data_IF_367520955110
#
_entry.id   IF_367520955110
#
_cell.length_a   1.000
_cell.length_b   1.000
_cell.length_c   1.000
_cell.angle_alpha   90.00
_cell.angle_beta   90.00
_cell.angle_gamma   90.00
#
_symmetry.space_group_name_H-M   'P 1'
#
loop_
_entity.id
_entity.type
_entity.pdbx_description
1 polymer ?
#
# COMPACT_ATOMS: atom_id res chain seq x y z
N UNK A 1 -6.66 -23.73 31.60
CA UNK A 1 -6.72 -23.09 30.54
C UNK A 1 -7.44 -23.81 29.43
N UNK A 2 -8.66 -22.78 28.61
CA UNK A 2 -9.74 -23.13 28.13
C UNK A 2 -8.87 -23.48 26.35
N UNK A 3 -9.33 -24.77 26.30
CA UNK A 3 -8.65 -25.46 24.84
C UNK A 3 -9.11 -24.72 23.27
N UNK A 4 -10.61 -23.25 24.35
CA UNK A 4 -10.76 -22.53 22.77
C UNK A 4 -9.66 -21.24 22.68
N UNK A 5 -9.09 -20.82 24.29
CA UNK A 5 -8.49 -19.39 24.03
C UNK A 5 -7.46 -19.99 23.36
N UNK A 6 -7.14 -21.64 23.37
CA UNK A 6 -5.20 -21.65 22.67
C UNK A 6 -5.58 -21.53 21.43
N UNK A 7 -7.09 -21.69 20.25
CA UNK A 7 -6.91 -21.88 18.87
C UNK A 7 -6.67 -20.81 18.42
N UNK A 8 -7.32 -19.86 18.92
CA UNK A 8 -7.41 -18.46 18.00
C UNK A 8 -6.06 -17.81 18.16
N UNK A 9 -5.58 -17.72 18.78
CA UNK A 9 -3.77 -17.28 19.39
C UNK A 9 -3.02 -18.07 18.63
N UNK A 10 -2.72 -19.93 18.64
CA UNK A 10 -1.94 -20.75 17.69
C UNK A 10 -2.50 -20.08 16.06
N UNK A 11 -3.42 -19.45 16.22
CA UNK A 11 -3.57 -19.29 14.43
C UNK A 11 -3.18 -17.98 14.24
N UNK A 12 -3.13 -16.82 14.84
CA UNK A 12 -2.64 -15.95 14.28
C UNK A 12 -1.24 -16.07 14.43
N UNK A 13 -0.21 -16.99 15.33
CA UNK A 13 0.78 -17.17 15.78
C UNK A 13 1.54 -17.80 13.94
N UNK A 14 0.30 -18.75 13.33
CA UNK A 14 0.31 -19.43 12.28
C UNK A 14 0.60 -18.74 11.28
N UNK A 15 -0.93 -17.67 11.19
CA UNK A 15 -0.40 -16.63 9.99
C UNK A 15 0.92 -15.78 10.25
N UNK A 16 1.53 -15.17 11.33
CA UNK A 16 2.54 -14.59 11.35
C UNK A 16 3.79 -15.20 10.97
N UNK A 17 3.69 -16.58 11.03
CA UNK A 17 5.32 -17.78 11.17
C UNK A 17 4.69 -17.68 9.02
N UNK A 18 3.40 -17.81 8.54
CA UNK A 18 3.86 -18.43 7.40
C UNK A 18 4.41 -17.15 6.16
N UNK A 19 3.28 -15.79 6.76
CA UNK A 19 4.24 -14.64 6.41
C UNK A 19 5.45 -14.32 6.24
N UNK A 20 5.97 -14.48 7.54
CA UNK A 20 7.64 -14.80 7.87
C UNK A 20 8.49 -15.23 6.70
N UNK A 21 7.97 -16.57 7.03
CA UNK A 21 8.65 -18.07 5.83
C UNK A 21 8.16 -17.52 4.71
N UNK A 22 7.03 -16.76 3.88
CA UNK A 22 6.65 -16.14 2.57
C UNK A 22 7.67 -15.11 2.27
N UNK A 23 8.19 -14.28 3.04
CA UNK A 23 9.48 -13.19 3.05
C UNK A 23 10.29 -13.85 2.44
N UNK A 24 10.94 -14.59 3.66
CA UNK A 24 12.00 -15.14 3.06
C UNK A 24 12.10 -15.85 2.18
N UNK A 25 11.24 -16.86 1.20
CA UNK A 25 11.29 -17.73 0.18
C UNK A 25 11.34 -16.48 -0.71
N UNK A 26 10.37 -15.55 -0.58
CA UNK A 26 10.11 -14.78 -1.81
C UNK A 26 11.22 -13.85 -1.79
N UNK A 27 11.97 -13.39 -1.02
CA UNK A 27 12.88 -11.97 -1.26
C UNK A 27 13.92 -12.26 -2.33
N UNK A 28 14.51 -10.93 -2.50
CA UNK A 28 15.54 -11.19 -3.53
C UNK A 28 16.50 -12.02 -3.28
N UNK A 29 17.01 -12.35 -4.01
CA UNK A 29 18.31 -13.37 -3.61
C UNK A 29 19.80 -12.70 -4.52
N UNK A 30 19.74 -12.25 -5.69
CA UNK A 30 20.14 -11.66 -6.75
C UNK A 30 20.10 -10.43 -6.86
N UNK A 31 20.80 -9.44 -7.86
CA UNK A 31 20.92 -7.86 -8.46
C UNK A 31 20.47 -7.12 -7.09
N UNK A 32 20.84 -7.45 -6.30
CA UNK A 32 20.56 -6.10 -5.03
C UNK A 32 21.87 -5.50 -4.69
N UNK A 33 22.40 -4.51 -4.71
CA UNK A 33 23.50 -3.99 -4.14
C UNK A 33 23.36 -3.59 -2.80
N UNK A 34 24.32 -4.33 -2.02
CA UNK A 34 24.32 -3.81 -0.45
C UNK A 34 24.91 -2.30 -0.52
N UNK A 35 24.00 -1.56 0.23
CA UNK A 35 24.25 0.01 0.51
C UNK A 35 25.68 0.59 0.99
N UNK A 36 26.56 1.25 0.38
CA UNK A 36 27.89 1.40 1.35
C UNK A 36 27.09 2.44 2.59
N UNK A 37 27.99 2.18 3.47
CA UNK A 37 27.61 2.76 4.75
C UNK A 37 27.65 4.74 4.74
N UNK A 38 26.67 5.49 4.62
CA UNK A 38 26.30 7.15 4.38
C UNK A 38 26.04 7.75 5.41
N UNK A 39 26.45 8.94 5.68
CA UNK A 39 25.75 9.83 6.67
C UNK A 39 25.35 11.16 6.34
N UNK A 40 23.90 10.73 6.57
CA UNK A 40 22.54 11.63 6.08
C UNK A 40 23.01 13.21 5.99
N UNK A 41 24.26 13.65 7.52
CA UNK A 41 24.58 14.90 7.26
C UNK A 41 25.44 14.98 6.34
N UNK A 42 26.09 14.35 5.30
CA UNK A 42 26.86 14.75 4.05
C UNK A 42 26.07 15.22 2.52
N UNK A 43 24.68 14.79 2.96
CA UNK A 43 23.80 15.01 2.03
C UNK A 43 22.62 15.84 2.20
N UNK A 44 22.11 16.30 3.61
CA UNK A 44 21.48 16.99 3.63
C UNK A 44 21.40 17.97 4.88
N UNK A 45 21.47 19.05 5.06
CA UNK A 45 21.87 20.20 5.80
C UNK A 45 20.69 19.78 7.43
N UNK A 46 21.03 19.78 8.35
CA UNK A 46 20.93 19.84 9.96
C UNK A 46 19.50 20.59 9.28
N UNK A 47 18.85 21.64 9.15
CA UNK A 47 17.39 22.49 8.46
C UNK A 47 16.63 22.01 8.17
N UNK A 48 16.90 21.15 6.57
CA UNK A 48 16.27 20.14 5.81
C UNK A 48 15.95 18.56 6.72
N UNK A 49 16.73 18.37 7.80
CA UNK A 49 16.03 16.80 8.15
C UNK A 49 15.22 17.25 9.29
N UNK A 50 15.88 18.18 9.92
CA UNK A 50 14.48 18.79 11.31
C UNK A 50 12.97 18.96 10.60
N UNK A 51 12.97 19.66 9.71
CA UNK A 51 11.83 20.10 8.76
C UNK A 51 11.12 18.93 8.03
N UNK A 52 11.54 17.92 7.43
CA UNK A 52 11.07 16.48 7.37
C UNK A 52 10.63 15.95 8.94
N UNK A 53 11.40 16.21 9.90
CA UNK A 53 11.13 15.55 10.92
C UNK A 53 9.95 16.30 12.05
N UNK A 54 10.24 17.48 11.72
CA UNK A 54 8.54 18.52 12.25
C UNK A 54 7.58 17.92 11.51
N UNK A 55 7.21 17.58 9.95
CA UNK A 55 6.41 17.26 9.51
C UNK A 55 6.34 15.50 9.33
N UNK A 56 6.76 14.54 9.82
CA UNK A 56 6.86 13.79 9.52
C UNK A 56 6.40 13.16 11.31
N UNK A 57 6.74 13.49 12.26
CA UNK A 57 5.95 13.02 13.51
C UNK A 57 4.70 13.45 13.81
N UNK A 58 4.54 14.42 13.92
CA UNK A 58 2.65 14.55 14.07
C UNK A 58 2.32 13.83 12.95
N UNK A 59 2.74 13.52 11.59
CA UNK A 59 2.05 12.38 10.64
C UNK A 59 1.69 11.55 11.00
N UNK A 60 2.73 10.46 11.38
CA UNK A 60 2.78 9.34 12.32
C UNK A 60 2.46 9.02 13.30
N UNK A 61 1.93 10.21 14.37
CA UNK A 61 1.05 10.42 15.46
C UNK A 61 -0.63 10.25 15.26
N UNK A 62 -1.24 11.43 14.09
CA UNK A 62 -2.32 10.96 13.35
C UNK A 62 -2.43 9.42 12.71
N UNK A 63 -1.35 9.28 12.25
CA UNK A 63 -1.90 7.58 11.78
C UNK A 63 -2.37 6.66 12.92
N UNK A 64 -1.20 7.04 14.03
CA UNK A 64 -1.46 5.97 15.18
C UNK A 64 -3.22 6.24 15.90
N UNK A 65 -3.48 7.12 16.25
CA UNK A 65 -4.95 8.38 16.58
C UNK A 65 -5.28 7.28 15.36
N UNK A 66 -5.77 7.46 13.94
CA UNK A 66 -6.45 7.07 12.52
C UNK A 66 -6.61 5.44 13.17
N UNK A 67 -5.60 4.70 13.40
CA UNK A 67 -5.89 3.26 13.70
C UNK A 67 -6.44 3.32 15.31
N UNK A 68 -5.91 3.61 15.98
CA UNK A 68 -6.80 3.68 17.66
C UNK A 68 -8.29 3.93 17.40
N UNK A 69 -8.35 5.07 16.75
CA UNK A 69 -10.21 5.47 16.36
C UNK A 69 -10.89 4.08 15.45
N UNK A 70 -10.21 3.83 14.71
CA UNK A 70 -10.62 2.51 13.95
C UNK A 70 -10.73 1.18 14.36
N UNK A 71 -9.84 0.54 15.63
CA UNK A 71 -9.72 -0.31 16.45
C UNK A 71 -10.29 0.28 17.98
N UNK A 72 -10.62 1.32 18.12
CA UNK A 72 -11.48 1.68 19.21
C UNK A 72 -12.97 1.48 18.91
N UNK A 73 -13.90 2.01 17.32
CA UNK A 73 -14.73 2.12 17.33
C UNK A 73 -15.15 0.88 17.17
N UNK A 74 -14.62 -0.64 15.83
CA UNK A 74 -14.92 -1.62 15.97
C UNK A 74 -15.00 -2.54 17.48
N UNK A 75 -14.10 -2.48 18.31
CA UNK A 75 -13.94 -2.88 19.53
C UNK A 75 -15.10 -2.55 20.41
N UNK A 76 -15.98 -1.28 20.39
CA UNK A 76 -16.98 -0.68 20.91
C UNK A 76 -17.79 -1.47 20.56
N UNK A 77 -18.15 -1.77 19.20
CA UNK A 77 -19.45 -2.20 18.30
C UNK A 77 -19.12 -3.62 18.32
N UNK A 78 -18.29 -4.34 18.78
CA UNK A 78 -18.18 -5.55 19.49
C UNK A 78 -18.34 -5.98 21.32
N UNK A 79 -18.42 -5.15 21.83
CA UNK A 79 -18.63 -4.89 22.98
C UNK A 79 -20.51 -4.75 23.48
N UNK A 80 -20.39 -3.73 22.63
CA UNK A 80 -22.00 -3.10 22.59
C UNK A 80 -23.27 -3.31 21.41
N UNK A 81 -22.76 -4.42 20.70
CA UNK A 81 -23.66 -4.33 19.28
C UNK A 81 -24.85 -3.92 19.35
N UNK A 82 -24.92 -3.21 18.26
CA UNK A 82 -26.75 -2.23 17.99
C UNK A 82 -27.74 -3.46 18.10
N UNK A 83 -28.67 -3.21 19.01
CA UNK A 83 -29.68 -3.86 18.84
C UNK A 83 -30.24 -4.21 17.28
N UNK A 84 -29.87 -3.49 16.20
CA UNK A 84 -30.64 -3.69 14.82
C UNK A 84 -29.65 -4.27 13.93
N UNK A 85 -28.53 -5.11 14.59
CA UNK A 85 -27.77 -5.74 13.95
C UNK A 85 -28.01 -7.58 14.68
N UNK A 86 -29.19 -7.52 15.88
CA UNK A 86 -28.79 -8.69 16.69
C UNK A 86 -30.46 -9.61 16.19
N UNK A 87 -31.24 -8.88 15.55
CA UNK A 87 -32.89 -9.61 14.91
C UNK A 87 -32.92 -10.59 14.08
N UNK A 88 -33.80 -11.07 13.70
CA UNK A 88 -34.40 -12.08 13.01
C UNK A 88 -34.80 -11.65 11.57
N UNK A 89 -33.33 -11.85 11.02
CA UNK A 89 -33.82 -10.94 9.74
C UNK A 89 -33.84 -11.92 8.34
N UNK A 90 -35.45 -11.53 7.69
CA UNK A 90 -35.87 -12.09 6.88
C UNK A 90 -34.98 -12.80 5.45
N UNK A 91 -33.87 -11.58 4.80
CA UNK A 91 -32.95 -11.19 4.18
C UNK A 91 -31.57 -11.15 4.79
N UNK A 92 -31.16 -11.83 5.85
CA UNK A 92 -29.92 -12.03 6.62
C UNK A 92 -28.74 -11.30 5.86
N UNK A 93 -28.41 -11.89 4.41
CA UNK A 93 -27.20 -11.62 3.59
C UNK A 93 -27.71 -10.24 2.69
N UNK A 94 -28.79 -9.57 2.96
CA UNK A 94 -29.07 -7.86 2.49
C UNK A 94 -28.99 -7.25 3.78
N UNK A 95 -29.28 -7.72 4.65
CA UNK A 95 -29.37 -6.87 5.77
C UNK A 95 -27.44 -6.93 6.22
N UNK A 96 -26.34 -7.75 6.07
CA UNK A 96 -25.48 -7.90 5.98
C UNK A 96 -24.43 -6.86 5.36
N UNK A 97 -25.15 -6.80 3.94
CA UNK A 97 -24.42 -5.50 2.87
C UNK A 97 -24.89 -4.46 3.10
N UNK A 98 -26.01 -4.00 3.86
CA UNK A 98 -26.42 -2.52 4.51
C UNK A 98 -25.66 -2.45 5.43
N UNK A 99 -25.74 -3.45 6.72
CA UNK A 99 -24.50 -3.33 8.02
C UNK A 99 -23.45 -3.28 7.70
N UNK A 100 -22.47 -4.07 6.75
CA UNK A 100 -20.71 -3.52 5.99
C UNK A 100 -20.98 -2.38 5.62
N UNK A 101 -21.67 -1.93 4.66
CA UNK A 101 -21.65 -0.40 4.15
C UNK A 101 -21.82 0.54 4.98
N UNK A 102 -22.94 0.53 6.01
CA UNK A 102 -22.94 1.68 7.00
C UNK A 102 -21.77 1.26 7.71
N UNK A 103 -21.14 0.35 8.51
CA UNK A 103 -19.88 0.23 9.24
C UNK A 103 -18.73 0.69 8.41
N UNK A 104 -18.66 0.54 7.28
CA UNK A 104 -16.95 1.42 6.28
C UNK A 104 -17.68 3.07 6.55
N UNK A 105 -19.16 3.67 6.31
CA UNK A 105 -19.16 4.79 6.45
C UNK A 105 -18.98 5.29 8.11
N UNK A 106 -19.34 4.67 8.95
CA UNK A 106 -19.28 4.84 10.25
C UNK A 106 -18.04 4.97 10.86
N UNK A 107 -16.86 4.29 10.39
CA UNK A 107 -15.68 4.22 10.72
C UNK A 107 -15.08 5.27 9.70
N UNK A 108 -15.29 5.65 8.27
CA UNK A 108 -14.94 6.79 7.31
C UNK A 108 -15.23 8.53 8.10
N UNK A 109 -16.73 8.24 8.51
CA UNK A 109 -16.43 9.51 9.45
C UNK A 109 -15.76 9.67 10.63
N UNK A 110 -15.61 8.52 11.80
CA UNK A 110 -14.85 8.60 12.82
C UNK A 110 -13.72 8.80 12.75
N UNK A 111 -12.85 8.55 11.74
CA UNK A 111 -11.38 8.83 10.62
C UNK A 111 -11.15 10.26 10.74
N UNK A 112 -12.83 10.93 9.83
CA UNK A 112 -12.30 11.95 9.06
C UNK A 112 -12.08 13.12 9.77
N UNK A 113 -11.97 13.41 11.18
CA UNK A 113 -11.57 14.78 11.87
C UNK A 113 -9.98 14.80 11.16
N UNK A 114 -9.15 13.32 11.64
CA UNK A 114 -7.62 13.04 11.96
C UNK A 114 -7.56 13.50 10.32
N UNK A 115 -7.98 13.02 9.67
CA UNK A 115 -7.63 13.04 8.14
C UNK A 115 -7.14 14.47 7.54
N UNK A 116 -8.32 15.26 7.69
CA UNK A 116 -8.48 16.48 7.69
C UNK A 116 -7.00 17.36 8.47
N UNK A 117 -7.49 17.27 9.68
CA UNK A 117 -6.10 17.61 10.31
C UNK A 117 -4.76 17.41 9.79
N UNK A 118 -4.63 16.15 9.58
CA UNK A 118 -3.46 15.75 7.97
C UNK A 118 -3.14 16.34 7.58
N UNK A 119 -4.49 16.56 6.56
CA UNK A 119 -4.61 16.84 4.93
C UNK A 119 -3.81 18.75 4.95
N UNK A 120 -4.44 19.24 6.43
CA UNK A 120 -3.99 20.65 6.38
C UNK A 120 -3.10 21.63 6.74
N UNK A 121 -2.05 20.27 7.46
CA UNK A 121 -0.78 20.23 7.68
C UNK A 121 0.47 20.23 6.71
N UNK A 122 -0.08 19.00 5.85
CA UNK A 122 0.20 19.02 4.14
C UNK A 122 0.50 19.72 3.21
N UNK A 123 -0.82 20.89 3.26
CA UNK A 123 -1.38 22.08 2.74
C UNK A 123 -0.02 22.98 3.60
N UNK A 124 -0.06 23.27 4.49
CA UNK A 124 0.71 24.12 5.07
C UNK A 124 2.38 24.08 4.78
N UNK A 125 2.40 22.87 4.43
CA UNK A 125 3.88 22.49 3.82
C UNK A 125 4.57 22.98 2.69
N UNK A 126 3.13 23.05 2.14
CA UNK A 126 2.94 22.80 0.76
C UNK A 126 2.96 21.63 -0.31
N UNK A 127 2.53 20.31 0.66
CA UNK A 127 2.28 19.30 -0.28
C UNK A 127 1.63 18.74 -0.48
N UNK A 128 0.13 19.57 -0.63
CA UNK A 128 -0.98 19.80 -0.82
C UNK A 128 -1.56 20.29 -1.30
N UNK A 129 -1.99 20.27 -3.29
CA UNK A 129 -2.27 21.75 -3.54
C UNK A 129 -3.95 21.51 -4.11
N UNK A 130 -4.31 20.55 -3.84
CA UNK A 130 -5.76 20.07 -3.85
C UNK A 130 -6.87 21.08 -3.37
N UNK A 131 -8.03 21.59 -3.87
CA UNK A 131 -9.03 23.00 -3.25
C UNK A 131 -10.14 22.04 -2.61
N UNK A 132 -10.65 22.21 -1.26
CA UNK A 132 -12.08 21.49 -0.81
C UNK A 132 -13.06 20.96 -1.12
N UNK A 133 -13.10 21.45 -2.37
CA UNK A 133 -13.89 20.82 -2.97
C UNK A 133 -13.50 19.66 -4.06
N UNK A 134 -12.73 19.37 -4.59
CA UNK A 134 -11.68 18.49 -4.76
C UNK A 134 -11.46 17.58 -3.87
N UNK A 135 -11.04 17.99 -2.85
CA UNK A 135 -10.83 17.11 -1.47
C UNK A 135 -11.96 16.27 -1.03
N UNK A 136 -13.56 17.27 -1.11
CA UNK A 136 -14.86 16.25 -0.43
C UNK A 136 -15.13 15.16 -1.99
N UNK A 137 -15.07 15.97 -3.08
CA UNK A 137 -15.64 14.87 -3.93
C UNK A 137 -14.67 14.08 -4.06
N UNK A 138 -13.47 13.52 -3.82
CA UNK A 138 -12.39 12.56 -3.96
C UNK A 138 -13.04 11.85 -2.55
N UNK A 139 -13.70 12.36 -1.60
CA UNK A 139 -13.64 11.53 -0.37
C UNK A 139 -15.23 10.66 -0.36
N UNK A 140 -15.90 11.46 -1.10
CA UNK A 140 -17.27 11.03 -1.86
C UNK A 140 -17.00 9.66 -2.09
N UNK A 141 -16.62 10.31 -3.60
CA UNK A 141 -16.45 9.05 -4.51
C UNK A 141 -15.59 7.63 -3.66
N UNK A 142 -14.48 8.23 -2.40
CA UNK A 142 -13.88 6.76 -2.16
C UNK A 142 -14.56 6.05 -1.28
N UNK A 143 -15.16 7.35 -0.32
CA UNK A 143 -16.16 6.40 0.68
C UNK A 143 -17.74 5.81 -0.14
N UNK A 144 -17.88 6.45 -1.06
CA UNK A 144 -18.79 5.33 -1.65
C UNK A 144 -18.53 3.58 -2.31
N UNK A 145 -17.02 3.73 -3.42
CA UNK A 145 -16.39 2.39 -3.83
C UNK A 145 -16.20 1.76 -2.26
N UNK A 146 -15.63 2.54 -1.28
CA UNK A 146 -15.72 1.33 0.02
C UNK A 146 -16.41 1.05 0.66
N UNK A 147 -17.81 1.50 0.68
CA UNK A 147 -19.12 1.46 1.51
C UNK A 147 -19.51 -0.14 0.44
N UNK A 148 -19.60 -0.05 -1.28
CA UNK A 148 -19.86 -0.88 -1.84
C UNK A 148 -18.78 -2.36 -1.71
N UNK A 149 -18.00 -1.96 -1.35
CA UNK A 149 -16.88 -3.16 -1.18
C UNK A 149 -17.02 -3.81 -0.16
N UNK A 150 -17.62 -3.31 1.21
CA UNK A 150 -17.58 -3.01 2.39
C UNK A 150 -19.14 -3.98 2.57
N UNK A 151 -20.09 -3.31 1.65
CA UNK A 151 -21.00 -4.34 1.58
C UNK A 151 -21.58 -5.41 0.87
N UNK A 152 -21.06 -5.48 -0.05
CA UNK A 152 -20.51 -6.71 -1.21
C UNK A 152 -20.01 -7.91 -0.57
N UNK A 153 -18.16 -7.62 0.70
CA UNK A 153 -17.57 -8.25 1.51
C UNK A 153 -18.59 -8.83 2.29
N UNK A 154 -19.38 -8.28 3.39
CA UNK A 154 -20.13 -8.44 4.20
C UNK A 154 -21.27 -9.71 3.71
N UNK A 155 -22.32 -9.11 2.64
CA UNK A 155 -22.88 -10.20 2.20
C UNK A 155 -22.55 -11.24 1.94
N UNK A 156 -20.88 -11.39 1.49
CA UNK A 156 -20.24 -12.69 1.10
C UNK A 156 -20.21 -13.19 2.09
N UNK A 157 -19.94 -12.96 3.03
CA UNK A 157 -18.69 -13.74 4.23
C UNK A 157 -19.95 -14.38 5.22
N UNK A 158 -21.53 -13.10 5.22
CA UNK A 158 -22.58 -13.63 6.08
C UNK A 158 -23.11 -14.74 5.41
N UNK A 159 -23.08 -14.89 3.55
CA UNK A 159 -23.54 -16.09 2.99
C UNK A 159 -23.17 -17.08 3.39
N UNK A 160 -21.19 -17.14 3.25
CA UNK A 160 -20.79 -17.96 3.48
C UNK A 160 -20.42 -18.71 4.69
N UNK A 161 -20.68 -17.88 5.72
CA UNK A 161 -20.67 -18.32 6.96
C UNK A 161 -21.65 -18.92 7.46
N UNK A 162 -23.08 -18.85 6.73
CA UNK A 162 -24.63 -19.23 6.79
C UNK A 162 -24.45 -20.90 6.17
N UNK A 163 -24.19 -21.09 4.85
CA UNK A 163 -23.68 -22.42 3.92
C UNK A 163 -22.11 -23.18 4.39
N UNK A 164 -21.32 -22.41 4.96
CA UNK A 164 -19.95 -23.17 5.78
C UNK A 164 -19.34 -22.57 7.12
N UNK A 165 -20.76 -23.09 8.42
CA UNK A 165 -20.06 -22.23 9.50
C UNK A 165 -18.59 -22.47 10.05
N UNK A 166 -18.19 -23.49 9.81
CA UNK A 166 -16.48 -23.99 10.04
C UNK A 166 -15.44 -23.61 9.08
N UNK A 167 -15.92 -23.73 7.89
CA UNK A 167 -15.05 -23.35 7.10
C UNK A 167 -15.34 -22.52 5.67
N UNK A 168 -15.90 -21.56 6.23
CA UNK A 168 -16.22 -20.49 5.35
C UNK A 168 -14.96 -19.59 4.52
N UNK A 169 -13.78 -19.78 5.66
CA UNK A 169 -12.87 -18.95 5.18
C UNK A 169 -12.00 -20.08 4.14
N UNK A 170 -12.08 -20.69 4.00
CA UNK A 170 -11.51 -21.78 2.57
C UNK A 170 -12.04 -20.88 1.40
N UNK A 171 -13.87 -20.64 0.87
CA UNK A 171 -14.07 -20.12 -0.33
C UNK A 171 -13.73 -18.59 0.06
N UNK A 172 -13.49 -18.44 1.01
CA UNK A 172 -13.19 -16.67 1.59
C UNK A 172 -11.85 -16.11 0.72
N UNK A 173 -11.21 -17.08 1.09
CA UNK A 173 -9.87 -16.92 0.42
C UNK A 173 -9.65 -16.50 -0.68
N UNK A 174 -10.30 -18.08 -1.50
CA UNK A 174 -10.16 -17.83 -3.30
C UNK A 174 -10.65 -16.44 -3.46
N UNK A 175 -11.91 -16.44 -2.72
CA UNK A 175 -12.73 -14.87 -3.28
C UNK A 175 -11.81 -13.33 -2.85
N UNK A 176 -10.93 -13.32 -1.78
CA UNK A 176 -9.79 -12.77 -1.90
C UNK A 176 -9.13 -12.32 -2.42
N UNK A 177 -8.08 -13.68 -2.91
CA UNK A 177 -7.60 -14.09 -3.75
C UNK A 177 -7.43 -13.69 -4.66
N UNK A 178 -8.58 -13.92 -5.45
CA UNK A 178 -9.12 -13.09 -6.94
C UNK A 178 -9.57 -11.51 -6.70
N UNK A 179 -10.39 -10.89 -6.00
CA UNK A 179 -10.35 -9.74 -5.69
C UNK A 179 -8.78 -9.16 -5.83
N UNK A 180 -7.98 -9.80 -5.10
CA UNK A 180 -6.68 -9.28 -4.80
C UNK A 180 -5.83 -8.64 -6.65
N UNK A 181 -6.10 -10.14 -7.39
CA UNK A 181 -5.85 -10.20 -8.90
C UNK A 181 -6.48 -9.30 -9.57
N UNK A 182 -7.94 -8.98 -10.03
CA UNK A 182 -8.72 -7.95 -10.21
C UNK A 182 -8.43 -6.74 -9.61
N UNK A 183 -8.51 -6.08 -8.67
CA UNK A 183 -7.98 -4.87 -7.97
C UNK A 183 -6.61 -4.92 -8.78
N UNK A 184 -5.39 -5.45 -8.57
CA UNK A 184 -4.00 -4.70 -9.05
C UNK A 184 -4.67 -4.56 -10.70
N UNK A 185 -5.00 -4.75 -11.73
CA UNK A 185 -4.73 -5.24 -12.98
C UNK A 185 -5.96 -4.37 -13.12
N UNK A 186 -7.30 -4.42 -12.86
CA UNK A 186 -8.71 -3.66 -13.22
C UNK A 186 -8.67 -2.27 -12.58
N UNK A 187 -8.19 -2.06 -11.25
CA UNK A 187 -7.88 -0.77 -10.79
C UNK A 187 -7.41 0.54 -11.17
N UNK A 188 -6.18 0.12 -11.85
CA UNK A 188 -5.92 1.73 -12.59
C UNK A 188 -6.12 1.95 -14.19
N UNK A 189 -7.09 0.98 -14.55
CA UNK A 189 -8.20 1.00 -15.59
C UNK A 189 -9.58 1.96 -15.58
N UNK A 190 -10.26 1.11 -14.15
CA UNK A 190 -11.71 1.50 -13.88
C UNK A 190 -11.38 2.56 -12.45
N UNK A 191 -10.66 2.37 -11.56
CA UNK A 191 -10.92 3.33 -10.50
C UNK A 191 -9.55 4.83 -10.95
N UNK A 192 -8.36 4.79 -11.51
CA UNK A 192 -7.94 5.35 -11.77
C UNK A 192 -8.38 6.76 -12.07
N UNK A 193 -9.29 6.80 -13.58
CA UNK A 193 -9.81 7.49 -13.99
C UNK A 193 -10.90 8.51 -13.26
N UNK A 194 -11.16 7.70 -11.93
CA UNK A 194 -12.55 8.54 -11.65
C UNK A 194 -11.82 9.81 -10.65
N UNK A 195 -10.64 9.90 -10.79
CA UNK A 195 -9.52 10.75 -9.57
C UNK A 195 -9.04 11.34 -10.55
N UNK A 196 -8.01 11.18 -11.27
CA UNK A 196 -6.99 11.17 -12.32
C UNK A 196 -7.46 11.54 -13.72
N UNK A 197 -6.17 12.78 -14.58
CA UNK A 197 -6.48 12.67 -16.39
C UNK A 197 -5.55 12.24 -16.80
N UNK A 198 -5.53 11.51 -17.49
CA UNK A 198 -4.50 10.66 -18.51
C UNK A 198 -4.79 11.03 -19.68
N UNK A 199 -3.32 11.73 -20.02
CA UNK A 199 -2.85 12.19 -21.73
C UNK A 199 -1.91 11.45 -21.93
N UNK A 200 -1.76 11.04 -23.11
CA UNK A 200 -0.28 10.52 -23.72
C UNK A 200 0.59 11.72 -24.06
N UNK A 201 2.01 11.04 -23.64
CA UNK A 201 2.97 12.22 -23.19
C UNK A 201 3.25 12.06 -25.14
N UNK A 202 3.51 13.83 -25.16
CA UNK A 202 3.55 13.95 -26.92
C UNK A 202 5.06 13.58 -27.21
N UNK A 203 5.13 13.12 -28.62
CA UNK A 203 6.56 12.85 -29.07
C UNK A 203 7.65 14.19 -28.92
N UNK A 204 8.91 13.33 -28.38
CA UNK A 204 10.05 14.12 -27.99
C UNK A 204 11.04 13.49 -26.90
N UNK A 205 12.40 13.45 -26.54
CA UNK A 205 13.36 12.93 -25.72
C UNK A 205 12.86 12.28 -25.18
N UNK A 206 12.07 13.04 -23.94
CA UNK A 206 11.52 12.08 -22.75
C UNK A 206 10.79 10.86 -23.02
N UNK A 207 9.92 11.17 -24.00
CA UNK A 207 9.24 10.16 -24.58
C UNK A 207 9.54 8.54 -24.81
N UNK A 208 11.09 9.14 -26.04
CA UNK A 208 11.77 8.12 -26.55
C UNK A 208 12.98 7.49 -25.60
N UNK A 209 13.22 8.02 -24.37
CA UNK A 209 14.47 7.66 -23.32
C UNK A 209 13.43 6.51 -22.90
N UNK A 210 12.11 6.90 -22.51
CA UNK A 210 11.03 5.74 -21.81
C UNK A 210 11.10 4.27 -22.40
N UNK A 211 11.15 4.53 -23.95
CA UNK A 211 10.46 3.11 -24.64
C UNK A 211 11.92 2.98 -25.08
N UNK A 212 12.53 3.76 -25.23
CA UNK A 212 14.38 3.04 -25.07
C UNK A 212 14.62 2.28 -23.83
N UNK A 213 14.66 2.79 -22.91
CA UNK A 213 14.73 1.62 -21.55
C UNK A 213 14.23 0.21 -21.68
N UNK A 214 12.50 0.92 -21.74
CA UNK A 214 11.87 -0.68 -21.81
C UNK A 214 12.31 -1.33 -22.82
N UNK A 215 12.89 -0.64 -23.87
CA UNK A 215 13.11 -1.68 -24.27
C UNK A 215 14.32 -2.64 -24.30
N UNK A 216 15.31 -1.49 -23.39
CA UNK A 216 16.69 -2.12 -22.87
C UNK A 216 16.38 -3.08 -21.88
N UNK A 217 15.24 -2.57 -20.95
CA UNK A 217 14.84 -3.57 -19.88
C UNK A 217 14.48 -5.05 -20.38
N UNK A 218 13.88 -5.56 -21.83
CA UNK A 218 12.56 -6.64 -22.26
C UNK A 218 11.44 -6.37 -22.23
N UNK A 219 10.90 -5.04 -21.61
CA UNK A 219 9.51 -4.57 -21.41
C UNK A 219 9.05 -4.44 -22.56
N UNK A 220 7.79 -5.44 -22.55
CA UNK A 220 7.30 -4.39 -24.06
C UNK A 220 6.16 -3.40 -23.44
N UNK A 221 6.26 -2.01 -23.60
CA UNK A 221 5.41 -1.18 -23.45
C UNK A 221 4.81 -0.64 -24.75
N UNK A 222 3.50 -0.09 -24.35
CA UNK A 222 2.69 0.00 -25.59
C UNK A 222 2.69 1.64 -25.91
N UNK A 223 2.61 2.32 -24.64
CA UNK A 223 2.36 3.53 -24.30
C UNK A 223 2.81 4.60 -23.37
N UNK A 224 3.15 6.20 -23.39
CA UNK A 224 4.00 6.62 -22.28
C UNK A 224 2.27 7.82 -22.00
N UNK A 225 2.35 7.72 -20.54
CA UNK A 225 1.10 8.92 -20.25
C UNK A 225 1.49 9.94 -19.28
N UNK A 226 1.03 10.83 -19.07
CA UNK A 226 1.00 11.80 -18.17
C UNK A 226 0.35 11.92 -17.39
N UNK A 227 0.01 11.69 -15.81
CA UNK A 227 -1.05 12.18 -15.25
C UNK A 227 -1.10 13.68 -14.43
N UNK A 228 -1.94 14.21 -14.36
CA UNK A 228 -2.36 15.45 -13.63
C UNK A 228 -2.19 15.60 -12.09
N UNK A 229 -1.25 15.08 -11.68
CA UNK A 229 -1.00 14.96 -10.49
C UNK A 229 -0.60 16.42 -9.40
N UNK A 230 -0.57 17.21 -10.28
CA UNK A 230 -0.64 18.79 -9.55
C UNK A 230 -1.58 18.93 -9.45
N UNK A 231 -2.79 18.68 -9.58
CA UNK A 231 -3.88 19.22 -9.01
C UNK A 231 -4.43 18.59 -7.90
N UNK A 232 -4.18 17.62 -7.27
CA UNK A 232 -3.46 17.48 -5.80
C UNK A 232 -2.29 17.69 -4.84
N UNK A 233 -1.37 17.10 -5.45
CA UNK A 233 -0.34 17.38 -4.86
C UNK A 233 1.34 17.65 -5.25
N UNK A 234 1.79 18.27 -4.79
CA UNK A 234 3.16 18.69 -5.37
C UNK A 234 4.29 17.16 -5.29
N UNK A 235 4.09 16.11 -4.62
CA UNK A 235 4.72 14.90 -5.07
C UNK A 235 5.07 14.80 -5.73
N UNK A 236 6.19 14.21 -6.40
CA UNK A 236 6.54 13.70 -7.76
C UNK A 236 6.17 11.68 -7.53
N UNK A 237 6.27 11.28 -9.01
CA UNK A 237 5.97 9.98 -8.73
C UNK A 237 6.10 9.17 -10.31
N UNK A 238 5.89 8.37 -10.55
CA UNK A 238 5.76 7.30 -12.03
C UNK A 238 5.22 5.62 -11.17
N UNK A 239 4.98 5.31 -12.27
CA UNK A 239 4.63 3.93 -12.66
C UNK A 239 4.26 3.51 -13.50
N UNK A 240 4.69 2.30 -13.84
CA UNK A 240 3.72 0.99 -14.76
C UNK A 240 2.83 0.36 -14.80
N UNK A 241 2.21 0.10 -15.64
CA UNK A 241 0.62 -0.46 -15.21
C UNK A 241 0.05 -1.18 -16.51
N UNK A 242 -0.77 -1.98 -16.52
CA UNK A 242 -1.34 -2.80 -17.70
C UNK A 242 -0.47 -4.45 -17.28
N UNK A 243 -1.18 -4.95 -18.93
CA UNK A 243 -0.94 -6.25 -19.10
C UNK A 243 -0.21 -7.04 -20.34
N UNK A 244 0.52 -7.77 -20.60
CA UNK A 244 1.32 -7.64 -21.68
C UNK A 244 1.66 -6.58 -22.70
N UNK A 245 1.25 -6.57 -23.92
CA UNK A 245 1.10 -5.76 -24.67
C UNK A 245 0.52 -4.18 -24.22
N UNK A 246 -0.84 -4.31 -23.13
CA UNK A 246 -0.97 -3.36 -23.17
C UNK A 246 -0.66 -2.74 -21.96
N UNK A 247 0.43 -2.86 -21.56
CA UNK A 247 1.64 -2.10 -20.11
C UNK A 247 1.73 -0.62 -20.82
N UNK A 248 1.97 -0.04 -20.09
CA UNK A 248 2.11 1.91 -19.91
C UNK A 248 2.49 2.02 -18.67
N UNK A 249 3.35 2.73 -19.27
CA UNK A 249 4.22 4.06 -18.09
C UNK A 249 3.40 5.46 -17.62
N UNK A 250 3.36 5.29 -16.86
CA UNK A 250 2.66 6.67 -16.37
C UNK A 250 3.46 7.34 -15.65
N UNK A 251 3.53 8.91 -15.58
CA UNK A 251 4.62 10.26 -15.36
C UNK A 251 3.52 10.97 -14.92
N UNK A 252 4.01 11.15 -13.27
CA UNK A 252 3.36 12.65 -12.89
C UNK A 252 3.67 14.22 -13.22
N UNK A 253 3.08 14.64 -13.97
CA UNK A 253 3.27 15.75 -14.54
C UNK A 253 4.44 16.26 -13.25
N UNK A 254 4.53 17.11 -12.00
CA UNK A 254 5.36 17.12 -10.80
C UNK A 254 6.49 16.68 -11.40
N UNK A 255 6.75 15.23 -11.80
CA UNK A 255 7.92 14.95 -12.09
C UNK A 255 8.84 15.05 -13.57
N UNK A 256 8.11 15.45 -14.07
CA UNK A 256 8.42 16.03 -15.47
C UNK A 256 8.94 17.50 -15.47
N UNK A 257 7.99 18.31 -14.52
CA UNK A 257 8.17 19.61 -13.80
C UNK A 257 9.62 20.25 -13.74
N UNK A 258 10.00 19.14 -12.76
CA UNK A 258 11.15 19.40 -11.37
C UNK A 258 11.82 18.50 -11.21
N UNK A 259 12.19 17.74 -12.13
CA UNK A 259 13.31 16.55 -12.23
C UNK A 259 14.15 17.03 -13.39
N UNK A 260 15.15 16.38 -13.45
CA UNK A 260 16.07 16.55 -14.67
C UNK A 260 15.46 15.52 -15.72
N UNK A 261 16.20 15.43 -17.06
CA UNK A 261 16.24 14.48 -17.96
C UNK A 261 16.11 13.15 -17.69
N UNK A 262 17.59 13.35 -16.72
CA UNK A 262 18.74 11.98 -16.26
C UNK A 262 17.79 11.12 -15.39
N UNK A 263 17.16 12.32 -14.34
CA UNK A 263 16.57 11.72 -12.88
C UNK A 263 15.36 11.06 -13.22
N UNK A 264 14.60 11.60 -14.25
CA UNK A 264 13.43 10.69 -15.07
C UNK A 264 13.30 9.56 -15.37
N UNK A 265 14.27 9.22 -16.06
CA UNK A 265 15.15 8.41 -16.89
C UNK A 265 15.55 6.81 -16.31
N UNK A 266 15.84 8.01 -14.38
CA UNK A 266 16.29 6.50 -13.43
C UNK A 266 15.24 6.26 -12.66
N UNK A 267 13.81 7.18 -12.60
CA UNK A 267 12.74 6.76 -11.80
C UNK A 267 12.23 5.57 -12.98
N UNK A 268 11.80 5.74 -14.04
CA UNK A 268 11.91 5.03 -15.14
C UNK A 268 12.08 3.69 -14.86
N UNK A 269 13.97 3.68 -15.24
CA UNK A 269 14.55 2.78 -14.77
C UNK A 269 14.21 1.65 -13.72
N UNK A 270 13.76 2.00 -12.31
CA UNK A 270 13.37 1.61 -11.17
C UNK A 270 12.13 1.10 -11.44
N UNK A 271 10.88 1.24 -12.14
CA UNK A 271 9.85 1.32 -12.45
C UNK A 271 9.42 -0.18 -13.50
N UNK A 272 10.52 -0.37 -14.39
CA UNK A 272 10.66 -1.20 -15.35
C UNK A 272 11.70 -2.51 -14.83
N UNK A 273 12.20 -1.99 -13.52
CA UNK A 273 12.30 -3.57 -12.63
C UNK A 273 11.18 -4.40 -12.00
N UNK A 274 10.48 -3.58 -11.71
CA UNK A 274 9.11 -4.57 -10.86
C UNK A 274 8.51 -5.31 -12.06
N UNK A 275 8.56 -4.68 -13.34
CA UNK A 275 7.96 -5.62 -14.61
C UNK A 275 8.93 -6.93 -14.86
N UNK A 276 10.07 -6.22 -14.86
CA UNK A 276 11.43 -7.22 -15.07
C UNK A 276 11.67 -8.70 -14.20
N UNK A 277 11.08 -8.06 -13.15
CA UNK A 277 11.28 -9.43 -12.38
C UNK A 277 10.02 -9.44 -11.90
N UNK A 278 8.88 -9.31 -12.68
CA UNK A 278 7.74 -9.95 -11.99
C UNK A 278 6.75 -9.75 -10.76
N UNK A 279 7.29 -8.49 -10.20
CA UNK A 279 7.30 -8.22 -8.74
C UNK A 279 5.60 -8.23 -8.31
N UNK A 280 5.03 -7.84 -9.41
CA UNK A 280 3.09 -7.82 -9.28
C UNK A 280 2.74 -9.82 -8.88
N UNK A 281 3.19 -10.33 -10.14
CA UNK A 281 2.81 -11.43 -9.91
C UNK A 281 3.67 -12.15 -8.47
N UNK A 282 4.57 -12.25 -8.15
CA UNK A 282 5.31 -12.47 -7.11
C UNK A 282 4.54 -12.00 -5.72
N UNK A 283 4.55 -10.83 -5.34
CA UNK A 283 2.97 -10.20 -4.53
C UNK A 283 2.19 -11.18 -4.51
N UNK A 284 1.44 -11.39 -5.52
CA UNK A 284 0.19 -11.73 -5.67
C UNK A 284 0.30 -13.68 -5.55
N UNK A 285 1.69 -14.08 -4.99
CA UNK A 285 1.63 -15.20 -4.95
C UNK A 285 2.00 -15.22 -3.27
N UNK A 286 2.52 -14.17 -3.02
CA UNK A 286 2.64 -14.01 -1.24
C UNK A 286 1.48 -13.66 -0.53
N UNK A 287 0.72 -13.22 -1.38
CA UNK A 287 -1.04 -12.56 -1.19
C UNK A 287 -1.69 -14.43 -1.08
N UNK A 288 -1.64 -15.10 -2.23
CA UNK A 288 -2.16 -16.62 -2.25
C UNK A 288 -1.52 -17.63 -1.18
N UNK A 289 -0.18 -17.21 -1.08
CA UNK A 289 0.42 -18.01 0.76
C UNK A 289 -0.34 -17.66 1.70
N UNK A 290 -0.34 -16.40 2.23
CA UNK A 290 -0.56 -16.20 3.30
C UNK A 290 -2.08 -15.51 3.75
N UNK A 291 -3.38 -15.25 2.92
CA UNK A 291 -4.81 -15.02 3.13
C UNK A 291 -4.85 -16.79 3.54
N UNK A 292 -4.86 -18.17 3.11
CA UNK A 292 -5.74 -18.59 3.83
C UNK A 292 -5.37 -18.54 5.09
N UNK A 293 -4.43 -18.17 5.99
CA UNK A 293 -3.70 -18.75 7.36
C UNK A 293 -4.29 -17.00 8.25
N UNK A 294 -4.12 -15.59 7.43
CA UNK A 294 -4.62 -14.57 7.64
C UNK A 294 -6.60 -15.17 8.19
N UNK A 295 -7.18 -15.39 6.88
CA UNK A 295 -8.45 -15.69 6.71
C UNK A 295 -9.24 -16.50 7.96
N UNK A 296 -8.17 -17.72 8.14
CA UNK A 296 -8.25 -18.61 8.96
C UNK A 296 -8.41 -17.83 10.32
N UNK A 297 -7.55 -16.90 10.76
CA UNK A 297 -7.26 -16.62 12.21
C UNK A 297 -7.89 -15.28 11.93
N UNK A 298 -8.72 -14.95 11.55
CA UNK A 298 -9.88 -13.75 11.05
C UNK A 298 -11.55 -14.23 11.57
N UNK A 299 -11.26 -15.56 11.15
CA UNK A 299 -12.14 -16.69 11.46
C UNK A 299 -12.32 -16.91 12.87
N UNK A 300 -11.26 -17.63 13.26
CA UNK A 300 -11.35 -17.45 15.03
C UNK A 300 -11.42 -17.01 15.92
N UNK A 301 -11.07 -15.52 15.34
CA UNK A 301 -11.25 -14.03 16.09
C UNK A 301 -12.81 -14.05 16.08
N UNK A 302 -13.45 -13.82 15.31
CA UNK A 302 -14.87 -13.86 14.56
C UNK A 302 -15.20 -14.61 15.38
N UNK A 303 -15.62 -15.79 15.26
CA UNK A 303 -16.07 -16.85 16.61
C UNK A 303 -15.95 -16.37 17.99
N UNK A 304 -15.08 -15.83 17.84
CA UNK A 304 -14.75 -15.83 19.62
C UNK A 304 -15.24 -14.27 20.01
N UNK A 305 -15.63 -13.52 19.40
CA UNK A 305 -15.47 -12.21 19.30
C UNK A 305 -17.09 -11.81 19.00
N UNK A 306 -18.24 -12.98 17.90
CA UNK A 306 -19.31 -12.52 17.52
C UNK A 306 -20.46 -13.08 18.88
N UNK A 307 -21.41 -11.91 18.96
CA UNK A 307 -22.74 -12.06 19.95
C UNK A 307 -23.27 -13.42 19.57
N UNK A 308 -23.34 -15.21 20.43
CA UNK A 308 -24.24 -15.80 20.16
C UNK A 308 -23.35 -16.96 19.12
N UNK A 309 -22.39 -16.94 18.27
CA UNK A 309 -21.60 -17.75 17.74
C UNK A 309 -23.03 -17.56 16.49
N UNK A 310 -23.77 -16.89 15.87
CA UNK A 310 -24.76 -17.31 14.72
C UNK A 310 -23.98 -16.00 13.44
N UNK A 311 -24.10 -17.18 12.30
CA UNK A 311 -23.85 -16.28 11.15
C UNK A 311 -24.48 -14.87 10.72
N UNK A 312 -24.56 -13.93 11.09
CA UNK A 312 -25.63 -12.82 11.01
C UNK A 312 -24.63 -11.13 10.94
N UNK A 313 -25.46 -9.97 10.77
CA UNK A 313 -24.70 -9.09 10.83
C UNK A 313 -23.87 -8.42 11.97
N UNK A 314 -24.96 -9.35 13.02
CA UNK A 314 -24.40 -9.18 14.53
C UNK A 314 -22.86 -9.44 14.59
N UNK A 315 -22.11 -10.80 13.52
CA UNK A 315 -20.70 -10.92 13.75
C UNK A 315 -19.83 -9.70 13.04
N UNK A 316 -20.38 -8.74 12.14
CA UNK A 316 -19.58 -7.82 11.16
C UNK A 316 -18.70 -7.13 11.89
N UNK A 317 -19.33 -6.72 12.96
CA UNK A 317 -18.01 -5.91 14.01
C UNK A 317 -16.81 -6.31 14.29
N UNK A 318 -17.08 -8.06 14.61
CA UNK A 318 -15.71 -9.10 15.21
C UNK A 318 -15.10 -9.33 14.05
N UNK A 319 -15.50 -9.40 12.85
CA UNK A 319 -15.32 -9.93 11.43
C UNK A 319 -14.80 -8.86 10.98
N UNK A 320 -14.68 -7.28 10.80
CA UNK A 320 -14.21 -6.39 10.96
C UNK A 320 -12.95 -5.78 11.62
N UNK A 321 -13.38 -6.24 12.55
CA UNK A 321 -11.94 -6.04 13.88
C UNK A 321 -10.75 -7.09 13.63
N UNK A 322 -11.25 -7.90 13.00
CA UNK A 322 -10.54 -9.09 12.88
C UNK A 322 -9.59 -9.21 11.56
N UNK A 323 -10.00 -8.66 10.74
CA UNK A 323 -9.35 -7.88 9.33
C UNK A 323 -8.62 -7.07 9.45
N UNK A 324 -8.79 -6.04 9.95
CA UNK A 324 -8.03 -4.91 10.53
C UNK A 324 -6.88 -4.72 11.66
N UNK A 325 -6.77 -6.40 12.23
CA UNK A 325 -5.92 -6.45 13.11
C UNK A 325 -4.86 -7.68 12.13
N UNK A 326 -5.38 -8.30 11.60
CA UNK A 326 -4.92 -9.49 10.54
C UNK A 326 -4.01 -8.34 9.27
N UNK A 327 -4.78 -7.68 8.87
CA UNK A 327 -3.70 -7.06 7.62
C UNK A 327 -3.20 -6.01 8.17
N UNK A 328 -2.96 -5.04 9.40
CA UNK A 328 -1.83 -4.49 9.68
C UNK A 328 -0.36 -5.41 10.59
N UNK A 329 -0.81 -6.52 10.69
CA UNK A 329 -0.26 -7.29 11.09
C UNK A 329 0.90 -7.91 9.85
N UNK A 330 0.36 -8.39 8.98
CA UNK A 330 0.44 -8.89 7.79
C UNK A 330 1.08 -7.98 6.71
N UNK A 331 0.78 -6.81 7.03
CA UNK A 331 1.20 -5.57 6.67
C UNK A 331 2.43 -5.44 6.71
N UNK A 332 3.04 -5.12 8.27
CA UNK A 332 3.82 -5.01 8.76
C UNK A 332 5.29 -5.93 8.64
N UNK A 333 4.86 -7.07 8.12
CA UNK A 333 5.33 -8.13 7.90
C UNK A 333 5.95 -8.11 6.06
N UNK A 334 4.95 -7.99 5.72
CA UNK A 334 5.08 -7.91 3.99
C UNK A 334 5.18 -6.37 3.46
N UNK A 335 6.01 -5.52 4.55
CA UNK A 335 6.89 -4.18 4.02
C UNK A 335 8.49 -4.73 4.03
N UNK A 336 9.20 -5.96 5.04
CA UNK A 336 10.41 -6.09 4.67
C UNK A 336 10.29 -6.70 3.28
N UNK A 337 9.35 -7.60 3.17
CA UNK A 337 9.97 -8.13 1.16
C UNK A 337 10.02 -6.87 0.69
N UNK A 338 8.83 -6.00 1.01
CA UNK A 338 8.72 -4.67 -0.39
C UNK A 338 10.14 -3.64 -0.28
N UNK A 339 10.99 -4.36 0.77
CA UNK A 339 12.44 -2.87 0.63
C UNK A 339 13.20 -3.77 -0.19
N UNK A 340 13.40 -5.74 0.13
CA UNK A 340 14.27 -5.52 -0.42
C UNK A 340 13.75 -5.80 -2.14
N UNK A 341 12.70 -5.94 -2.46
CA UNK A 341 12.70 -5.32 -3.72
C UNK A 341 12.82 -4.17 -4.18
N UNK A 342 12.64 -3.03 -3.73
CA UNK A 342 12.53 -1.73 -3.68
C UNK A 342 14.58 -1.67 -4.04
N UNK A 343 15.53 -1.90 -3.02
CA UNK A 343 16.26 -2.13 -3.17
C UNK A 343 16.96 -3.06 -4.26
N UNK A 344 16.57 -3.96 -4.46
CA UNK A 344 16.65 -4.85 -6.02
C UNK A 344 16.39 -3.72 -7.22
N UNK A 345 15.62 -2.90 -7.15
CA UNK A 345 14.67 -2.13 -8.03
C UNK A 345 15.97 -0.77 -8.68
N UNK A 346 16.32 -0.12 -7.52
CA UNK A 346 17.43 0.86 -7.12
C UNK A 346 18.98 0.43 -8.10
N UNK A 347 19.03 -1.02 -7.56
CA UNK A 347 20.32 -1.45 -7.87
C UNK A 347 19.94 -1.85 -9.65
N UNK A 348 18.84 -2.74 -10.08
CA UNK A 348 18.48 -2.50 -11.37
C UNK A 348 18.40 -1.26 -12.39
N UNK A 349 17.65 -0.23 -11.86
CA UNK A 349 17.84 1.56 -12.02
C UNK A 349 19.08 2.05 -12.45
N UNK A 350 20.59 1.40 -11.74
CA UNK A 350 21.86 1.89 -11.44
C UNK A 350 22.25 0.79 -12.42
N UNK A 351 21.73 -0.70 -12.33
CA UNK A 351 22.68 -1.51 -13.23
C UNK A 351 22.35 -0.81 -15.22
N UNK A 352 20.96 -0.33 -15.28
CA UNK A 352 19.94 -0.12 -16.60
C UNK A 352 20.74 1.27 -17.03
N UNK A 353 20.86 2.16 -15.95
CA UNK A 353 21.78 3.25 -16.54
C UNK A 353 22.71 3.77 -16.66
N UNK A 354 23.55 3.00 -16.07
CA UNK A 354 25.15 3.17 -15.25
C UNK A 354 25.12 4.53 -14.93
N UNK A 355 24.11 5.24 -14.37
CA UNK A 355 23.89 6.83 -13.46
C UNK A 355 24.16 7.06 -12.47
N UNK A 356 25.11 6.46 -11.65
CA UNK A 356 25.49 7.03 -9.92
C UNK A 356 24.88 8.28 -9.86
N UNK A 357 25.42 9.37 -10.43
CA UNK A 357 25.59 10.51 -9.85
C UNK A 357 24.01 10.89 -10.28
N UNK A 358 24.03 11.12 -11.14
CA UNK A 358 22.17 11.41 -11.56
C UNK A 358 21.14 10.79 -10.27
N UNK A 359 21.29 9.58 -10.05
CA UNK A 359 20.35 8.54 -8.85
C UNK A 359 20.63 9.03 -7.39
N UNK A 360 21.88 9.52 -6.72
CA UNK A 360 22.08 9.93 -6.00
C UNK A 360 21.65 11.53 -5.34
N UNK A 361 21.62 12.12 -6.30
CA UNK A 361 20.57 13.36 -6.63
C UNK A 361 19.17 13.12 -6.51
N UNK A 362 19.04 12.51 -7.72
CA UNK A 362 17.45 12.10 -7.40
C UNK A 362 16.97 11.55 -6.06
N UNK A 363 17.73 11.05 -5.45
CA UNK A 363 17.24 10.56 -4.10
C UNK A 363 17.50 11.34 -3.19
N UNK A 364 18.07 12.60 -3.07
CA UNK A 364 18.64 13.95 -2.61
C UNK A 364 16.94 14.54 -2.45
N UNK A 365 16.75 14.93 -4.01
CA UNK A 365 15.67 16.11 -3.89
C UNK A 365 14.42 15.07 -4.39
N UNK A 366 14.09 13.86 -4.46
CA UNK A 366 12.64 13.81 -3.84
C UNK A 366 12.74 13.29 -2.49
N UNK A 367 13.60 12.90 -1.56
CA UNK A 367 13.12 13.23 -0.25
C UNK A 367 13.17 14.39 -0.02
N UNK A 368 13.71 15.86 -0.08
CA UNK A 368 13.71 17.09 0.32
C UNK A 368 12.29 17.35 -0.29
N UNK A 369 11.69 17.06 -1.54
CA UNK A 369 10.43 18.05 -2.27
C UNK A 369 9.17 16.46 -1.52
N UNK A 370 9.35 15.46 -1.07
CA UNK A 370 8.18 14.95 -0.48
C UNK A 370 8.46 15.17 1.35
N UNK A 371 9.22 15.54 1.72
CA UNK A 371 9.45 15.97 3.09
C UNK A 371 9.97 14.29 3.71
N UNK A 372 10.83 13.53 3.27
CA UNK A 372 10.80 12.72 4.18
C UNK A 372 11.93 12.52 5.38
N UNK A 373 11.89 11.52 6.02
CA UNK A 373 13.16 11.72 7.19
C UNK A 373 13.97 11.29 6.23
N UNK A 374 15.16 11.44 5.94
CA UNK A 374 16.40 10.78 5.04
C UNK A 374 16.97 9.41 6.07
N UNK A 375 16.91 9.84 6.91
CA UNK A 375 17.32 8.84 8.10
C UNK A 375 16.02 8.49 9.18
N UNK A 376 15.14 7.64 9.10
CA UNK A 376 14.31 7.73 10.08
C UNK A 376 14.90 6.56 11.29
N UNK A 377 14.10 6.13 12.11
CA UNK A 377 14.34 4.83 13.45
C UNK A 377 14.23 3.93 12.86
N UNK A 378 14.81 3.01 13.13
CA UNK A 378 14.84 1.37 12.79
C UNK A 378 13.40 0.99 12.93
N UNK A 379 12.68 1.31 14.08
CA UNK A 379 11.17 0.82 14.54
C UNK A 379 10.49 1.48 13.71
N UNK A 380 10.53 2.64 12.97
CA UNK A 380 9.82 3.09 12.25
C UNK A 380 10.05 2.42 11.07
N UNK A 381 11.32 2.58 10.33
CA UNK A 381 11.05 1.68 9.11
C UNK A 381 10.97 0.47 9.28
N UNK A 382 11.18 -0.60 10.03
CA UNK A 382 10.58 -1.81 10.33
C UNK A 382 9.04 -2.18 10.18
N UNK A 383 8.61 -1.24 11.05
CA UNK A 383 6.53 -0.73 11.45
C UNK A 383 6.13 -0.60 10.02
N UNK A 384 6.19 0.17 9.12
CA UNK A 384 5.84 1.46 8.11
C UNK A 384 6.55 1.54 6.77
N UNK A 385 7.72 1.00 6.55
CA UNK A 385 8.21 1.74 5.37
C UNK A 385 7.99 0.44 4.31
N UNK A 386 7.74 0.78 3.43
CA UNK A 386 7.66 0.25 1.92
C UNK A 386 9.30 0.28 1.10
N UNK A 387 9.53 1.12 1.47
CA UNK A 387 10.60 1.64 0.88
C UNK A 387 11.92 1.52 1.70
N UNK A 388 13.21 1.15 1.57
CA UNK A 388 14.79 1.35 2.46
C UNK A 388 14.66 3.28 2.67
N UNK A 389 15.31 3.50 3.67
CA UNK A 389 15.53 4.70 4.16
C UNK A 389 16.45 5.18 3.04
N UNK A 390 16.22 6.81 2.95
CA UNK A 390 16.94 7.71 1.61
C UNK A 390 18.19 7.50 1.70
N UNK A 391 19.26 7.19 3.35
CA UNK A 391 20.30 7.22 3.21
C UNK A 391 20.77 5.63 2.84
N UNK A 392 20.46 4.56 2.65
CA UNK A 392 20.40 3.71 2.38
C UNK A 392 20.19 3.39 0.84
N UNK A 393 19.02 4.17 0.30
CA UNK A 393 19.15 4.11 -1.31
C UNK A 393 20.45 4.94 -1.92
N UNK A 394 20.60 6.22 -1.40
CA UNK A 394 21.78 6.39 -1.79
C UNK A 394 23.41 6.10 -1.17
N UNK A 395 23.44 5.08 -0.45
CA UNK A 395 24.19 4.31 -0.28
C UNK A 395 24.74 3.23 -1.31
N UNK A 396 23.49 2.85 -1.77
CA UNK A 396 23.14 1.97 -3.10
C UNK A 396 24.08 2.98 -4.01
N UNK A 397 23.58 4.11 -4.59
CA UNK A 397 24.23 4.12 -5.63
C UNK A 397 25.79 4.45 -5.11
N UNK A 398 26.36 5.03 -4.05
CA UNK A 398 27.81 5.30 -3.98
C UNK A 398 28.27 3.82 -3.73
N UNK A 399 28.01 2.68 -3.48
CA UNK A 399 28.94 1.57 -3.65
C UNK A 399 28.64 0.96 -4.82
N UNK A 400 27.46 1.30 -5.83
CA UNK A 400 27.46 1.33 -7.25
C UNK A 400 28.57 1.84 -8.02
N UNK A 401 28.94 3.57 -7.70
CA UNK A 401 30.13 3.99 -8.35
C UNK A 401 31.40 3.64 -7.97
N UNK A 402 31.52 3.04 -6.43
CA UNK A 402 32.74 2.48 -5.96
C UNK A 402 33.18 0.95 -6.86
N UNK A 403 32.46 0.99 -7.64
CA UNK A 403 32.36 -0.68 -8.77
C UNK A 403 31.24 -1.99 -7.83
N UNK A 404 30.59 -1.71 -6.82
CA UNK A 404 29.90 -2.77 -6.46
C UNK A 404 28.82 -2.91 -7.15
N UNK A 405 28.84 -3.97 -8.10
CA UNK A 405 27.81 -4.85 -8.92
C UNK A 405 26.47 -5.11 -8.64
N UNK A 406 26.80 -5.99 -7.01
CA UNK A 406 25.46 -6.81 -6.53
C UNK A 406 26.37 -8.26 -6.94
N UNK A 407 25.72 -9.08 -6.41
CA UNK A 407 26.33 -10.47 -6.76
C UNK A 407 25.06 -10.87 -7.95
#
# INVERSE_FOLDING_TARGET
MDRARLRWGAAIVAAVVVAEVAVVLLRPRNGVIEPAPVNAASYFSASEIERARDYRRPQLAIYGGVLAIELGVLTLLVARPPRRLRGPFRRPVLAAAAAGAALSVAVTVAILPLQVVSRERAKEVGLVTQSWSGYARDKAISGAIGALIAGLGAATAVGLMRRLPRGWWVPGTVIVVAFGVVSIYAGPVVLDPLFNTFKPLPPGQTREDVLALAKRAGVDVGEVFTVDASRRTTAANAYVTGLGTTKRVVLYDTLLENFKRDEVRLVVAHELSHVHYRDVPNGLLYLAIVAPFGLFAVAQLTRRLAPGGAPGPAALPALALGLVVMTTTITTISNQLSREIEARADSYALTLTGEPEPFISFEQRIALRNLSDPDPPDWQTFLLATHPPTIDRIGIGVAYERGDRGP
#
